data_IF_249022296753
#
_entry.id   IF_249022296753
#
_cell.length_a   1.000
_cell.length_b   1.000
_cell.length_c   1.000
_cell.angle_alpha   90.00
_cell.angle_beta   90.00
_cell.angle_gamma   90.00
#
_symmetry.space_group_name_H-M   'P 1'
#
loop_
_entity.id
_entity.type
_entity.pdbx_description
1 polymer ?
#
# COMPACT_ATOMS: atom_id res chain seq x y z
N UNK A 1 -20.72 11.25 4.56
CA UNK A 1 -19.46 10.70 4.48
C UNK A 1 -19.07 10.90 3.35
N UNK A 2 -18.01 11.07 2.45
CA UNK A 2 -18.00 10.97 1.29
C UNK A 2 -17.06 9.35 1.01
N UNK A 3 -17.70 8.08 0.33
CA UNK A 3 -16.77 7.13 0.46
C UNK A 3 -15.65 7.04 -0.86
N UNK A 4 -14.57 6.93 0.21
CA UNK A 4 -13.21 6.63 -1.14
C UNK A 4 -13.59 5.73 -1.96
N UNK A 5 -13.38 5.94 -3.35
CA UNK A 5 -13.52 5.13 -4.32
C UNK A 5 -12.36 4.15 -4.56
N UNK A 6 -12.43 2.64 -5.11
CA UNK A 6 -11.16 2.28 -5.10
C UNK A 6 -11.06 2.38 -6.90
N UNK A 7 -10.01 2.88 -7.65
CA UNK A 7 -10.16 2.85 -9.00
C UNK A 7 -9.21 1.21 -8.96
N UNK A 8 -10.01 0.60 -10.11
CA UNK A 8 -9.24 -0.77 -10.87
C UNK A 8 -8.95 -0.94 -12.34
N UNK A 9 -8.23 -0.62 -13.23
CA UNK A 9 -7.71 -0.83 -14.46
C UNK A 9 -7.51 -2.00 -14.56
N UNK A 10 -7.37 -2.31 -15.72
CA UNK A 10 -7.46 -3.94 -16.27
C UNK A 10 -6.83 -3.53 -17.58
N UNK A 11 -5.93 -4.59 -17.89
CA UNK A 11 -4.74 -4.33 -18.43
C UNK A 11 -4.54 -5.71 -19.19
N UNK A 12 -5.18 -6.01 -20.36
CA UNK A 12 -4.80 -7.34 -21.22
C UNK A 12 -3.16 -7.11 -22.21
N UNK A 13 -2.14 -7.85 -21.13
CA UNK A 13 -0.47 -7.61 -21.97
C UNK A 13 -0.26 -8.01 -22.87
N UNK A 14 -1.27 -9.18 -23.00
CA UNK A 14 -1.20 -10.68 -24.13
C UNK A 14 -2.29 -11.68 -24.39
N UNK A 15 -2.57 -12.36 -24.97
CA UNK A 15 -3.41 -12.87 -25.28
C UNK A 15 -4.25 -14.52 -23.63
N UNK A 16 -2.61 -14.00 -22.70
CA UNK A 16 -2.81 -14.88 -22.20
C UNK A 16 -2.65 -14.10 -20.17
N UNK A 17 -2.34 -12.98 -20.30
CA UNK A 17 -1.60 -12.27 -19.39
C UNK A 17 -2.57 -10.77 -19.12
N UNK A 18 -3.30 -10.96 -18.04
CA UNK A 18 -4.23 -9.96 -17.87
C UNK A 18 -3.38 -8.75 -16.51
N UNK A 19 -3.21 -7.99 -16.61
CA UNK A 19 -3.10 -7.03 -14.97
C UNK A 19 -3.92 -6.43 -14.57
N UNK A 20 -4.62 -6.24 -13.33
CA UNK A 20 -5.17 -4.94 -12.88
C UNK A 20 -4.20 -4.68 -11.61
N UNK A 21 -4.12 -3.12 -11.91
CA UNK A 21 -3.41 -2.21 -11.08
C UNK A 21 -4.77 -1.46 -10.51
N UNK A 22 -4.58 -1.18 -9.30
CA UNK A 22 -5.53 -1.11 -8.11
C UNK A 22 -4.95 0.28 -7.47
N UNK A 23 -5.61 1.68 -8.03
CA UNK A 23 -5.15 2.66 -7.29
C UNK A 23 -5.75 2.88 -5.55
N UNK A 24 -4.92 3.19 -4.49
CA UNK A 24 -5.13 3.05 -3.15
C UNK A 24 -4.63 3.92 -2.65
N UNK A 25 -5.86 4.76 -1.75
CA UNK A 25 -5.92 6.28 -0.51
C UNK A 25 -6.39 5.65 0.49
N UNK A 26 -5.87 4.97 1.46
CA UNK A 26 -6.60 4.34 2.54
C UNK A 26 -6.76 5.41 3.61
N UNK A 27 -7.53 4.81 4.32
CA UNK A 27 -8.33 5.95 5.83
C UNK A 27 -7.24 6.56 6.22
N UNK A 28 -7.05 7.71 6.40
CA UNK A 28 -5.68 8.65 7.17
C UNK A 28 -5.99 8.27 9.09
N UNK A 29 -5.14 8.60 9.58
CA UNK A 29 -5.12 8.21 11.31
C UNK A 29 -5.88 9.43 11.83
N UNK A 30 -6.75 10.34 11.07
CA UNK A 30 -7.65 11.11 12.00
C UNK A 30 -8.78 10.40 12.15
N UNK A 31 -9.16 9.44 11.08
CA UNK A 31 -10.27 8.80 11.30
C UNK A 31 -10.69 7.85 12.29
N UNK A 32 -11.53 7.86 13.20
CA UNK A 32 -11.84 6.98 14.65
C UNK A 32 -11.42 5.28 13.70
N UNK A 33 -10.78 4.69 14.58
CA UNK A 33 -10.27 3.18 14.17
C UNK A 33 -9.66 3.21 12.78
N UNK A 34 -9.16 3.80 12.30
CA UNK A 34 -8.13 4.05 11.06
C UNK A 34 -7.73 2.98 10.96
N UNK A 35 -7.08 2.37 11.62
CA UNK A 35 -6.68 1.21 11.49
C UNK A 35 -7.37 -0.07 11.73
N UNK A 36 -8.40 -0.31 12.01
CA UNK A 36 -8.88 -1.51 11.44
C UNK A 36 -9.71 -1.28 10.02
N UNK A 37 -10.21 -0.09 9.79
CA UNK A 37 -10.21 0.19 8.47
C UNK A 37 -9.60 -0.28 7.64
N UNK A 38 -8.38 0.01 7.65
CA UNK A 38 -7.08 -0.05 6.73
C UNK A 38 -7.01 -1.47 6.51
N UNK A 39 -7.01 -2.46 7.57
CA UNK A 39 -6.54 -3.61 7.47
C UNK A 39 -8.20 -4.12 6.94
N UNK A 40 -9.67 -3.33 6.99
CA UNK A 40 -10.92 -4.23 6.51
C UNK A 40 -10.96 -4.38 5.02
N UNK A 41 -10.00 -2.92 4.55
CA UNK A 41 -10.21 -2.20 3.48
C UNK A 41 -9.18 -3.82 2.46
N UNK A 42 -7.96 -3.85 3.02
CA UNK A 42 -6.86 -4.70 2.36
C UNK A 42 -7.42 -6.29 2.38
N UNK A 43 -7.73 -6.56 3.36
CA UNK A 43 -8.33 -7.99 3.30
C UNK A 43 -9.35 -8.28 2.40
N UNK A 44 -10.08 -7.57 2.53
CA UNK A 44 -11.54 -7.53 1.21
C UNK A 44 -10.66 -7.43 -0.26
N UNK A 45 -9.46 -6.51 0.03
CA UNK A 45 -9.07 -6.25 -1.44
C UNK A 45 -8.06 -7.40 -1.83
N UNK A 46 -7.58 -8.45 -0.93
CA UNK A 46 -6.84 -9.51 -1.35
C UNK A 46 -7.92 -10.46 -1.36
N UNK A 47 -8.75 -10.66 -0.49
CA UNK A 47 -10.04 -11.58 -0.95
C UNK A 47 -10.48 -11.54 -2.61
N UNK A 48 -10.89 -10.48 -2.96
CA UNK A 48 -11.14 -10.32 -3.80
C UNK A 48 -10.50 -10.74 -5.41
N UNK A 49 -9.14 -9.90 -5.19
CA UNK A 49 -8.14 -10.09 -6.21
C UNK A 49 -7.28 -11.69 -6.25
N UNK A 50 -7.55 -12.38 -5.56
CA UNK A 50 -6.52 -13.78 -5.42
C UNK A 50 -6.94 -14.22 -6.80
N UNK A 51 -7.16 -14.51 -7.96
CA UNK A 51 -7.65 -14.85 -9.13
C UNK A 51 -6.23 -14.39 -10.49
N UNK A 52 -6.48 -13.29 -9.90
CA UNK A 52 -5.64 -12.35 -10.87
C UNK A 52 -4.71 -12.16 -10.59
N UNK A 53 -3.38 -11.58 -12.09
CA UNK A 53 -2.33 -10.81 -10.95
C UNK A 53 -2.58 -9.38 -11.30
N UNK A 54 -2.21 -8.83 -10.30
CA UNK A 54 -2.54 -7.17 -9.53
C UNK A 54 -1.20 -6.48 -9.02
N UNK A 55 -1.25 -5.30 -9.48
CA UNK A 55 -0.96 -4.49 -8.44
C UNK A 55 -1.95 -3.69 -7.60
N UNK A 56 -1.25 -3.01 -6.62
CA UNK A 56 -1.51 -1.84 -5.64
C UNK A 56 -0.71 -0.87 -5.60
N UNK A 57 -1.49 0.27 -5.82
CA UNK A 57 -0.06 1.71 -5.65
C UNK A 57 -0.91 2.53 -5.25
N UNK A 58 -0.34 3.46 -4.49
CA UNK A 58 -0.66 4.45 -3.52
C UNK A 58 -0.05 4.82 -2.25
N UNK A 59 -1.35 5.94 -1.90
CA UNK A 59 -1.37 6.15 -0.17
C UNK A 59 -1.75 5.12 0.99
N UNK A 60 -1.09 4.27 1.24
CA UNK A 60 -1.61 2.92 2.40
C UNK A 60 -2.36 3.70 3.76
N UNK A 61 -1.65 5.12 3.72
CA UNK A 61 -1.81 5.83 5.03
C UNK A 61 -1.47 4.97 6.55
N UNK A 62 -0.02 4.37 6.30
CA UNK A 62 0.49 3.47 7.24
C UNK A 62 2.08 3.35 7.14
N UNK A 63 2.94 3.83 7.78
CA UNK A 63 4.46 3.48 7.89
C UNK A 63 4.58 2.21 8.26
N UNK A 64 5.97 1.73 8.40
CA UNK A 64 6.60 -0.06 8.75
C UNK A 64 6.59 0.36 10.12
N UNK A 65 6.17 1.51 11.02
CA UNK A 65 6.07 1.39 12.21
C UNK A 65 4.57 1.02 12.74
N UNK A 66 3.31 0.66 11.55
CA UNK A 66 2.28 0.12 12.18
C UNK A 66 1.95 -1.26 12.42
N UNK A 67 2.18 -1.69 13.08
CA UNK A 67 2.16 -3.34 13.56
C UNK A 67 0.85 -3.73 13.12
N UNK A 68 -0.08 -3.49 13.10
CA UNK A 68 -1.19 -4.10 12.71
C UNK A 68 -0.96 -4.40 11.06
N UNK A 69 -1.01 -3.79 10.33
CA UNK A 69 -1.18 -3.45 8.94
C UNK A 69 0.02 -4.09 8.27
N UNK A 70 1.06 -4.16 9.01
CA UNK A 70 2.49 -5.09 8.96
C UNK A 70 2.33 -6.51 9.25
N UNK A 71 1.65 -7.15 10.04
CA UNK A 71 1.24 -8.11 10.13
C UNK A 71 -0.17 -8.89 9.31
N UNK A 72 -0.92 -7.70 8.96
CA UNK A 72 -1.98 -7.98 7.71
C UNK A 72 -0.88 -8.62 6.85
N UNK A 73 -0.20 -7.42 5.95
CA UNK A 73 1.06 -7.87 5.05
C UNK A 73 1.74 -8.89 5.05
N UNK A 74 2.33 -9.56 6.14
CA UNK A 74 2.80 -10.46 6.85
C UNK A 74 2.21 -11.76 6.59
N UNK A 75 0.93 -11.54 6.74
CA UNK A 75 -0.12 -13.32 6.43
C UNK A 75 -0.31 -13.36 4.91
N UNK A 76 0.02 -12.43 3.98
CA UNK A 76 0.38 -12.37 2.64
C UNK A 76 1.82 -12.51 1.40
N UNK A 77 2.60 -12.62 2.74
CA UNK A 77 4.02 -12.08 2.47
C UNK A 77 4.99 -13.42 1.48
N UNK A 78 4.07 -14.38 1.17
CA UNK A 78 4.16 -15.36 0.05
C UNK A 78 3.71 -15.33 -1.39
N UNK A 79 2.54 -14.38 -1.53
CA UNK A 79 1.41 -14.20 -2.68
C UNK A 79 1.80 -12.65 -2.68
N UNK A 80 1.90 -11.83 -2.18
CA UNK A 80 2.04 -10.17 -2.24
C UNK A 80 3.87 -9.77 -1.50
N UNK A 81 4.14 -9.02 -2.97
CA UNK A 81 5.87 -8.31 -2.25
C UNK A 81 5.38 -6.85 -2.10
N UNK A 82 6.49 -6.12 -1.27
CA UNK A 82 6.19 -5.10 -1.29
C UNK A 82 7.88 -4.33 -2.22
N UNK A 83 7.66 -4.06 -3.40
CA UNK A 83 8.86 -3.73 -4.31
C UNK A 83 9.83 -3.48 -4.02
N UNK A 84 9.35 -1.91 -2.96
CA UNK A 84 10.10 -1.23 -2.74
C UNK A 84 11.58 -2.14 -1.64
N UNK A 85 10.71 -3.12 -0.44
CA UNK A 85 11.88 -3.53 0.42
C UNK A 85 12.72 -4.73 -0.24
N UNK A 86 12.27 -5.16 -1.39
CA UNK A 86 12.45 -6.36 -1.78
C UNK A 86 14.18 -5.74 -2.92
N UNK A 87 14.10 -4.28 -3.52
CA UNK A 87 14.83 -3.64 -4.11
C UNK A 87 15.90 -3.12 -3.00
N UNK A 88 15.33 -2.43 -2.42
CA UNK A 88 16.31 -1.66 -1.38
C UNK A 88 16.93 -1.74 -0.10
N UNK A 89 18.01 -1.79 0.21
CA UNK A 89 17.93 -2.08 2.01
C UNK A 89 17.37 -0.79 2.22
N UNK A 90 16.25 -1.17 3.89
CA UNK A 90 15.53 0.06 3.99
C UNK A 90 16.45 1.06 5.26
N UNK A 91 17.79 0.65 5.88
CA UNK A 91 18.51 1.06 6.32
C UNK A 91 19.48 2.16 5.83
N UNK A 92 19.79 2.07 4.51
CA UNK A 92 20.08 2.70 3.56
C UNK A 92 19.51 3.74 2.64
N UNK A 93 17.87 3.26 2.89
CA UNK A 93 16.66 3.93 1.63
C UNK A 93 15.93 3.27 2.25
N UNK A 94 14.93 4.03 3.54
CA UNK A 94 14.14 3.82 3.94
C UNK A 94 12.51 4.43 3.02
N UNK A 95 12.81 5.03 1.75
CA UNK A 95 11.88 5.30 1.19
C UNK A 95 10.52 6.03 2.23
N UNK A 96 10.84 7.09 2.76
CA UNK A 96 9.86 7.70 3.04
C UNK A 96 9.31 8.65 2.40
N UNK A 97 7.98 8.74 1.94
CA UNK A 97 7.36 9.45 0.97
C UNK A 97 6.72 10.47 1.24
N UNK A 98 6.56 10.58 3.41
CA UNK A 98 6.25 11.33 3.76
C UNK A 98 7.28 11.75 4.96
N UNK A 99 8.01 12.63 4.42
CA UNK A 99 9.00 13.58 5.09
C UNK A 99 9.16 14.66 5.80
N UNK A 100 8.45 15.04 7.01
CA UNK A 100 8.64 16.42 7.41
C UNK A 100 9.68 16.97 7.56
N UNK A 101 10.40 16.50 7.98
CA UNK A 101 12.70 17.38 7.52
C UNK A 101 12.73 17.55 6.59
N UNK A 102 12.41 17.21 5.26
CA UNK A 102 12.83 17.65 3.87
C UNK A 102 12.08 18.15 3.44
N UNK A 103 10.30 17.92 3.45
CA UNK A 103 8.99 18.58 2.87
C UNK A 103 8.69 19.65 3.73
N UNK A 104 8.76 21.18 2.99
CA UNK A 104 7.77 21.54 3.76
C UNK A 104 6.66 21.78 4.17
N UNK A 105 5.54 21.35 3.05
CA UNK A 105 4.16 20.91 3.13
C UNK A 105 3.96 19.72 4.27
N UNK A 106 4.10 18.35 4.41
CA UNK A 106 4.90 17.79 5.21
C UNK A 106 4.95 18.17 6.80
N UNK A 107 6.20 19.13 7.03
CA UNK A 107 6.29 19.79 8.22
C UNK A 107 5.38 20.72 8.94
N UNK A 108 4.21 21.31 7.95
CA UNK A 108 3.18 22.20 7.93
C UNK A 108 2.24 21.63 8.57
N UNK A 109 1.84 20.34 8.09
CA UNK A 109 0.82 19.72 8.33
C UNK A 109 0.72 18.80 8.85
N UNK A 110 2.22 17.80 9.40
CA UNK A 110 2.20 16.50 10.27
C UNK A 110 2.55 17.28 11.66
N UNK A 111 1.30 16.85 12.33
CA UNK A 111 1.30 16.67 13.84
C UNK A 111 2.47 15.93 14.28
N UNK A 112 3.02 14.62 13.96
CA UNK A 112 3.75 14.15 15.02
C UNK A 112 5.12 14.39 14.32
N UNK A 113 5.20 15.01 13.04
CA UNK A 113 6.79 15.17 12.69
C UNK A 113 7.63 14.42 12.05
N UNK A 114 6.80 12.99 12.52
CA UNK A 114 8.02 11.44 12.17
C UNK A 114 7.76 11.52 10.55
N UNK A 115 8.67 10.50 10.09
CA UNK A 115 9.15 10.29 8.70
C UNK A 115 8.70 8.75 8.73
N UNK A 116 7.66 8.96 7.35
CA UNK A 116 6.78 7.69 7.30
C UNK A 116 7.00 6.99 5.63
N UNK A 117 6.72 5.86 5.30
CA UNK A 117 7.09 5.53 4.24
C UNK A 117 5.52 5.16 4.15
N UNK A 118 4.43 5.75 3.50
CA UNK A 118 2.80 6.03 3.43
C UNK A 118 2.35 5.26 1.91
N UNK A 119 3.29 5.32 0.80
CA UNK A 119 3.16 4.79 -0.51
C UNK A 119 3.82 4.00 -0.77
N UNK A 120 3.32 2.79 -1.07
CA UNK A 120 3.58 1.61 -1.52
C UNK A 120 3.14 1.08 -2.99
N UNK A 121 4.16 0.09 -3.49
CA UNK A 121 3.65 -0.56 -4.53
C UNK A 121 3.82 -2.14 -4.09
N UNK A 122 2.64 -2.47 -4.32
CA UNK A 122 3.09 -3.73 -3.90
C UNK A 122 2.55 -4.69 -5.07
N UNK A 123 3.04 -5.86 -5.12
CA UNK A 123 2.80 -7.05 -6.30
C UNK A 123 2.02 -8.27 -6.00
N UNK A 124 1.10 -8.88 -6.77
CA UNK A 124 0.87 -10.12 -6.92
C UNK A 124 0.98 -10.78 -7.87
N UNK A 125 1.81 -11.50 -8.34
CA UNK A 125 2.10 -12.61 -9.48
C UNK A 125 1.96 -13.94 -9.13
N UNK A 126 0.83 -14.58 -9.94
CA UNK A 126 0.11 -16.20 -9.64
C UNK A 126 1.89 -16.63 -10.88
N UNK A 127 2.65 -17.55 -10.14
CA UNK A 127 3.53 -18.16 -11.04
C UNK A 127 3.31 -18.48 -11.98
N UNK A 128 4.55 -18.02 -13.23
CA UNK A 128 4.02 -17.98 -14.33
C UNK A 128 3.65 -17.05 -15.51
N UNK A 129 4.79 -15.82 -15.42
CA UNK A 129 4.62 -15.00 -16.89
C UNK A 129 5.60 -15.52 -17.81
#
# INVERSE_FOLDING_TARGET
TKTKELIIARFDLNTKTTIDLVNLHLHSDRSRNSSEKRCQTLENLFKKMKINNYMLIGDFNFGDCHVKEQNLLATYEDEIHDLWKDIYDLDENPGFTFDPSTNICARITSESQINRRLDRYLIHTLDNL
#
